data_IF_270128692867
#
_entry.id   IF_270128692867
#
_cell.length_a   1.000
_cell.length_b   1.000
_cell.length_c   1.000
_cell.angle_alpha   90.00
_cell.angle_beta   90.00
_cell.angle_gamma   90.00
#
_symmetry.space_group_name_H-M   'P 1'
#
loop_
_entity.id
_entity.type
_entity.pdbx_description
1 polymer ?
#
# COMPACT_ATOMS: atom_id res chain seq x y z
N UNK A 1 13.40 -10.59 13.00
CA UNK A 1 14.17 -10.99 13.21
C UNK A 1 14.96 -12.04 12.49
N UNK A 2 14.94 -13.19 13.48
CA UNK A 2 15.12 -14.61 12.97
C UNK A 2 14.46 -15.34 12.26
N UNK A 3 12.97 -14.50 11.77
CA UNK A 3 11.78 -15.51 10.88
C UNK A 3 12.58 -15.57 9.56
N UNK A 4 13.28 -14.73 9.05
CA UNK A 4 14.08 -14.68 7.46
C UNK A 4 15.27 -15.23 7.65
N UNK A 5 16.11 -15.33 8.61
CA UNK A 5 17.39 -16.20 8.89
C UNK A 5 16.90 -17.77 8.89
N UNK A 6 15.72 -18.24 9.67
CA UNK A 6 15.41 -19.10 9.25
C UNK A 6 15.14 -19.82 7.69
N UNK A 7 14.20 -18.64 7.40
CA UNK A 7 13.46 -19.09 6.12
C UNK A 7 14.79 -18.96 5.20
N UNK A 8 16.06 -18.23 5.28
CA UNK A 8 17.35 -18.34 4.21
C UNK A 8 18.08 -19.63 4.84
N UNK A 9 18.29 -20.16 6.07
CA UNK A 9 18.98 -21.65 6.42
C UNK A 9 17.75 -22.87 5.46
N UNK A 10 16.61 -22.65 6.00
CA UNK A 10 15.73 -23.54 5.09
C UNK A 10 16.10 -23.73 3.79
N UNK A 11 15.79 -22.32 2.77
CA UNK A 11 16.04 -22.64 1.17
C UNK A 11 17.63 -23.02 1.18
N UNK A 12 18.78 -22.62 1.95
CA UNK A 12 20.24 -23.28 1.64
C UNK A 12 19.95 -25.17 2.16
N UNK A 13 19.33 -25.33 2.98
CA UNK A 13 19.19 -27.06 3.63
C UNK A 13 18.46 -27.66 2.10
N UNK A 14 18.77 -29.12 2.26
CA UNK A 14 17.74 -30.09 1.28
C UNK A 14 16.66 -29.69 1.71
N UNK A 15 15.87 -29.78 0.73
CA UNK A 15 16.16 -30.50 -1.09
C UNK A 15 16.05 -29.46 -1.53
N UNK A 16 15.89 -27.97 -1.38
CA UNK A 16 16.02 -26.92 -1.99
C UNK A 16 17.39 -26.96 -2.38
N UNK A 17 18.46 -26.31 -1.48
CA UNK A 17 20.04 -26.24 -1.89
C UNK A 17 19.85 -24.91 -2.65
N UNK A 18 19.32 -24.13 -2.44
CA UNK A 18 19.05 -22.56 -2.84
C UNK A 18 20.52 -21.41 -2.83
N UNK A 19 20.94 -21.08 -3.57
CA UNK A 19 21.82 -19.77 -3.26
C UNK A 19 21.18 -18.85 -2.33
N UNK A 20 21.20 -18.64 -1.10
CA UNK A 20 20.47 -16.95 -0.63
C UNK A 20 21.45 -16.43 0.08
N UNK A 21 20.98 -14.97 -0.42
CA UNK A 21 21.96 -13.92 0.12
C UNK A 21 20.91 -12.81 0.94
N UNK A 22 21.28 -12.84 2.02
CA UNK A 22 20.80 -11.82 2.76
C UNK A 22 20.71 -10.45 3.20
N UNK A 23 20.21 -9.21 3.26
CA UNK A 23 20.39 -7.85 3.19
C UNK A 23 19.52 -7.24 4.65
N UNK A 24 20.13 -6.36 5.03
CA UNK A 24 19.20 -5.38 6.23
C UNK A 24 18.87 -4.37 5.38
N UNK A 25 17.74 -3.49 5.62
CA UNK A 25 17.27 -2.23 5.01
C UNK A 25 18.20 -1.10 5.48
N UNK A 26 18.27 -0.12 5.11
CA UNK A 26 19.48 0.96 5.83
C UNK A 26 18.84 1.54 7.14
N UNK A 27 19.66 1.43 8.21
CA UNK A 27 19.13 1.58 9.31
C UNK A 27 18.30 1.09 10.29
N UNK A 28 17.67 -0.53 9.79
CA UNK A 28 16.41 -1.68 9.86
C UNK A 28 17.28 -2.55 11.35
N UNK A 29 18.93 -2.79 11.26
CA UNK A 29 19.86 -3.14 12.31
C UNK A 29 19.12 -5.10 12.19
N UNK A 30 18.33 -5.19 11.36
CA UNK A 30 17.49 -6.47 11.33
C UNK A 30 17.53 -7.04 9.37
N UNK A 31 17.90 -7.81 8.74
CA UNK A 31 17.43 -8.97 7.82
C UNK A 31 16.07 -8.52 7.51
N UNK A 32 15.75 -7.80 6.43
CA UNK A 32 14.41 -7.41 5.85
C UNK A 32 14.12 -8.00 4.02
N UNK A 33 15.50 -8.16 3.61
CA UNK A 33 15.77 -8.90 2.38
C UNK A 33 16.43 -9.86 2.39
N UNK A 34 15.87 -10.90 1.46
CA UNK A 34 16.52 -12.24 0.91
C UNK A 34 16.61 -12.14 -0.77
N UNK A 35 17.56 -12.82 -1.41
CA UNK A 35 17.78 -12.94 -2.43
C UNK A 35 17.85 -14.27 -3.17
N UNK A 36 16.92 -15.45 -3.29
CA UNK A 36 17.12 -17.10 -3.47
C UNK A 36 17.31 -16.85 -5.43
N UNK A 37 18.20 -17.28 -5.24
CA UNK A 37 18.85 -17.88 -6.57
C UNK A 37 19.12 -19.46 -7.27
N UNK A 38 18.68 -19.89 -8.39
CA UNK A 38 19.18 -21.26 -8.91
C UNK A 38 19.46 -21.21 -9.89
N UNK A 39 20.65 -21.41 -11.03
CA UNK A 39 20.52 -21.18 -12.08
C UNK A 39 20.36 -19.87 -12.51
N UNK A 40 19.36 -19.53 -13.43
CA UNK A 40 19.28 -18.17 -14.14
C UNK A 40 17.91 -17.35 -13.21
N UNK A 41 17.34 -18.35 -12.65
CA UNK A 41 16.23 -17.66 -11.49
C UNK A 41 16.84 -16.98 -10.38
N UNK A 42 16.14 -15.86 -9.83
CA UNK A 42 16.76 -15.40 -8.89
C UNK A 42 14.99 -14.58 -8.37
N UNK A 43 14.91 -14.91 -6.95
CA UNK A 43 13.40 -14.41 -6.38
C UNK A 43 13.92 -13.96 -4.91
N UNK A 44 13.60 -12.64 -5.05
CA UNK A 44 13.40 -12.05 -3.85
C UNK A 44 12.47 -11.78 -3.14
N UNK A 45 12.91 -11.99 -1.90
CA UNK A 45 11.74 -12.08 -1.09
C UNK A 45 12.30 -10.98 0.13
N UNK A 46 11.36 -10.21 0.41
CA UNK A 46 10.84 -8.68 1.35
C UNK A 46 10.27 -8.98 2.44
N UNK A 47 10.07 -8.52 3.53
CA UNK A 47 9.17 -8.06 4.70
C UNK A 47 9.24 -6.16 4.49
N UNK A 48 8.13 -5.95 4.97
CA UNK A 48 7.80 -4.82 5.38
C UNK A 48 7.69 -4.29 6.69
N UNK A 49 8.73 -3.81 7.12
CA UNK A 49 8.65 -3.43 8.42
C UNK A 49 7.73 -2.22 9.20
N UNK A 50 7.11 -1.44 8.58
CA UNK A 50 6.41 -0.64 8.61
C UNK A 50 4.74 -0.72 8.93
N UNK A 51 4.20 -1.55 7.76
CA UNK A 51 2.88 -1.89 7.80
C UNK A 51 3.08 -3.20 8.45
N UNK A 52 2.97 -3.63 9.59
CA UNK A 52 3.10 -4.86 10.33
C UNK A 52 1.55 -5.28 10.59
N UNK A 53 0.65 -6.40 10.76
CA UNK A 53 -0.54 -6.99 10.94
C UNK A 53 -1.28 -6.88 9.68
N UNK A 54 -2.25 -7.26 9.56
CA UNK A 54 -3.64 -6.86 8.96
C UNK A 54 -4.82 -6.26 9.58
N UNK A 55 -5.99 -5.48 8.81
CA UNK A 55 -6.94 -5.42 9.05
C UNK A 55 -8.14 -6.10 9.09
N UNK A 56 -7.77 -7.25 8.04
CA UNK A 56 -8.61 -8.10 7.91
C UNK A 56 -8.02 -9.69 8.00
N UNK A 57 -8.93 -10.67 8.26
CA UNK A 57 -8.22 -11.78 8.33
C UNK A 57 -7.77 -12.41 6.92
N UNK A 58 -6.45 -12.50 7.02
CA UNK A 58 -5.65 -13.42 5.58
C UNK A 58 -6.48 -14.63 5.32
N UNK A 59 -6.06 -14.95 4.12
CA UNK A 59 -6.81 -15.90 3.01
C UNK A 59 -6.22 -16.78 2.46
N UNK A 60 -6.52 -18.40 2.30
CA UNK A 60 -5.34 -18.92 1.42
C UNK A 60 -5.87 -18.73 0.00
N UNK A 61 -4.90 -18.73 -1.52
CA UNK A 61 -5.01 -18.40 -2.34
C UNK A 61 -4.44 -19.57 -2.91
N UNK A 62 -4.78 -20.46 -3.72
CA UNK A 62 -4.23 -21.23 -4.79
C UNK A 62 -3.88 -20.60 -6.31
N UNK A 63 -2.98 -20.91 -7.10
CA UNK A 63 -2.72 -20.17 -8.18
C UNK A 63 -3.55 -20.07 -9.36
N UNK A 64 -3.49 -19.58 -10.25
CA UNK A 64 -4.73 -19.51 -11.47
C UNK A 64 -4.50 -20.57 -12.27
N UNK A 65 -5.40 -21.13 -13.17
CA UNK A 65 -4.52 -22.32 -13.63
C UNK A 65 -4.03 -22.48 -14.22
N UNK A 66 -3.63 -21.71 -15.28
CA UNK A 66 -2.39 -21.27 -16.29
C UNK A 66 -1.09 -21.46 -15.66
N UNK A 67 -1.07 -21.22 -13.96
CA UNK A 67 0.12 -21.40 -13.69
C UNK A 67 0.01 -22.69 -12.77
N UNK A 68 -1.08 -22.88 -12.43
CA UNK A 68 -0.68 -24.67 -11.89
C UNK A 68 -0.40 -25.61 -13.32
N UNK A 69 -1.12 -25.09 -14.45
CA UNK A 69 -0.39 -26.19 -15.89
C UNK A 69 0.41 -26.19 -15.77
N UNK A 70 1.54 -24.61 -15.96
CA UNK A 70 2.92 -25.17 -16.23
C UNK A 70 3.67 -25.23 -14.99
N UNK A 71 3.29 -24.71 -13.89
CA UNK A 71 4.22 -25.01 -12.79
C UNK A 71 4.18 -25.95 -11.42
N UNK A 72 2.83 -26.52 -11.84
CA UNK A 72 2.09 -27.23 -10.70
C UNK A 72 1.03 -26.87 -9.48
N UNK A 73 0.37 -27.34 -9.20
CA UNK A 73 -0.41 -26.92 -7.77
C UNK A 73 0.68 -26.07 -6.76
N UNK A 74 -0.39 -24.89 -6.42
CA UNK A 74 0.72 -24.44 -4.83
C UNK A 74 -0.55 -23.45 -4.43
N UNK A 75 -0.46 -23.20 -3.14
CA UNK A 75 -1.39 -22.59 -2.48
C UNK A 75 -0.85 -21.27 -1.21
N UNK A 76 -0.85 -20.32 -1.21
CA UNK A 76 -0.31 -19.51 -0.32
C UNK A 76 -1.28 -18.67 0.79
N UNK A 77 -1.17 -18.91 1.78
CA UNK A 77 -1.18 -17.31 2.74
C UNK A 77 -1.43 -15.98 2.23
N UNK A 78 -2.35 -15.15 1.96
CA UNK A 78 -2.31 -13.92 1.31
C UNK A 78 -3.16 -12.77 2.03
N UNK A 79 -2.89 -11.77 2.18
CA UNK A 79 -3.51 -10.58 2.41
C UNK A 79 -5.21 -10.90 1.86
N UNK A 80 -5.90 -10.49 2.65
CA UNK A 80 -7.45 -9.90 2.52
C UNK A 80 -7.30 -9.35 1.02
N UNK A 81 -8.76 -9.44 0.43
CA UNK A 81 -8.72 -8.17 -1.17
C UNK A 81 -8.54 -6.89 -0.44
N UNK A 82 -9.39 -6.26 0.50
CA UNK A 82 -9.30 -5.02 0.98
C UNK A 82 -7.56 -4.66 1.70
N UNK A 83 -7.13 -5.54 2.14
CA UNK A 83 -5.96 -4.94 2.73
C UNK A 83 -4.87 -4.80 1.54
N UNK A 84 -5.04 -5.69 0.51
CA UNK A 84 -4.43 -5.86 -0.55
C UNK A 84 -4.21 -4.64 -1.15
N UNK A 85 -5.63 -4.38 -1.88
CA UNK A 85 -5.70 -3.17 -2.90
C UNK A 85 -5.76 -1.78 -1.78
N UNK A 86 -5.85 -2.03 -0.54
CA UNK A 86 -5.22 -1.24 0.28
C UNK A 86 -4.09 -0.55 0.70
N UNK A 87 -3.11 -1.04 0.34
CA UNK A 87 -1.84 -1.19 0.54
C UNK A 87 -1.46 -0.64 -1.25
N UNK A 88 -2.35 -1.07 -2.12
CA UNK A 88 -1.62 -0.50 -3.76
C UNK A 88 -2.47 0.74 -4.02
N UNK A 89 -3.85 1.52 -2.86
CA UNK A 89 -4.41 2.76 -3.88
C UNK A 89 -3.15 3.69 -2.49
N UNK A 90 -2.47 3.00 -1.28
CA UNK A 90 -2.02 3.93 -0.60
C UNK A 90 -0.64 4.17 -1.22
N UNK A 91 0.22 3.25 -2.41
CA UNK A 91 1.30 3.71 -2.91
C UNK A 91 0.50 4.26 -4.02
N UNK A 92 -0.25 3.92 -5.21
CA UNK A 92 -0.44 4.64 -6.01
C UNK A 92 -1.04 6.34 -5.52
N UNK A 93 -1.57 6.86 -4.48
CA UNK A 93 -1.84 8.57 -4.07
C UNK A 93 -0.54 8.73 -3.66
N UNK A 94 0.42 8.05 -3.02
CA UNK A 94 2.31 8.22 -2.46
C UNK A 94 2.92 8.63 -3.16
N UNK A 95 3.27 8.09 -4.31
CA UNK A 95 4.14 8.21 -5.48
C UNK A 95 3.77 8.35 -6.61
N UNK A 96 2.84 7.74 -7.17
CA UNK A 96 2.47 7.87 -8.48
C UNK A 96 2.87 7.15 -9.27
N UNK A 97 3.83 6.13 -9.02
CA UNK A 97 4.81 4.97 -10.47
C UNK A 97 3.39 4.71 -11.30
N UNK A 98 3.95 4.49 -12.15
CA UNK A 98 3.54 3.84 -13.25
C UNK A 98 2.70 2.43 -12.93
N UNK A 99 3.35 1.35 -12.51
CA UNK A 99 3.44 0.23 -11.95
C UNK A 99 1.85 0.08 -10.91
N UNK A 100 1.96 1.57 -9.95
CA UNK A 100 0.79 1.22 -9.35
C UNK A 100 -0.57 1.97 -9.38
N UNK A 101 -0.63 2.48 -11.02
CA UNK A 101 -1.43 3.68 -11.60
C UNK A 101 -2.10 2.67 -12.21
N UNK A 102 -1.14 1.66 -12.93
CA UNK A 102 -1.65 0.29 -13.41
C UNK A 102 -2.31 -0.50 -13.08
N UNK A 103 -1.90 -1.19 -11.54
CA UNK A 103 -2.49 -2.27 -10.59
C UNK A 103 -4.11 -1.01 -10.29
N UNK A 104 -4.18 -0.20 -10.33
CA UNK A 104 -5.30 0.64 -9.60
C UNK A 104 -6.20 1.07 -11.14
N UNK A 105 -6.12 1.21 -11.61
CA UNK A 105 -6.83 1.32 -13.11
C UNK A 105 -7.42 0.06 -13.19
N UNK A 106 -7.17 -1.30 -13.16
CA UNK A 106 -7.47 -2.59 -12.68
C UNK A 106 -8.58 -2.68 -12.04
N UNK A 107 -7.93 -2.15 -10.62
CA UNK A 107 -8.88 -2.56 -9.41
C UNK A 107 -10.05 -1.55 -9.62
N UNK A 108 -10.35 -0.36 -10.38
CA UNK A 108 -11.24 0.41 -10.11
C UNK A 108 -12.52 0.14 -11.29
N UNK A 109 -12.64 -1.18 -12.04
CA UNK A 109 -13.10 -2.12 -12.53
C UNK A 109 -13.83 -3.06 -11.97
N UNK A 110 -12.98 -3.48 -10.68
CA UNK A 110 -13.57 -4.56 -10.15
C UNK A 110 -14.67 -4.17 -9.36
N UNK A 111 -15.99 -5.18 -8.90
CA UNK A 111 -16.85 -5.15 -8.40
C UNK A 111 -16.40 -4.20 -6.49
N UNK A 112 -15.43 -5.15 -6.19
CA UNK A 112 -14.81 -5.29 -4.73
C UNK A 112 -14.31 -4.10 -4.49
N UNK A 113 -13.75 -2.73 -5.52
CA UNK A 113 -13.68 -1.65 -5.12
C UNK A 113 -15.12 -0.97 -4.34
N UNK A 114 -15.39 -1.49 -3.36
CA UNK A 114 -16.61 -1.20 -2.26
C UNK A 114 -16.02 -0.23 -1.23
N UNK A 115 -16.60 -0.10 -0.23
CA UNK A 115 -16.83 0.31 1.17
C UNK A 115 -15.96 0.27 1.84
N UNK A 116 -16.10 -1.83 1.55
CA UNK A 116 -15.08 -2.17 3.00
C UNK A 116 -13.34 -1.99 2.42
N UNK A 117 -13.26 -1.61 1.11
CA UNK A 117 -11.96 -1.28 0.39
C UNK A 117 -11.74 0.29 1.33
N UNK A 118 -12.58 0.77 0.79
CA UNK A 118 -12.02 2.43 1.46
C UNK A 118 -12.14 2.40 3.19
N UNK A 119 -12.97 2.23 3.68
CA UNK A 119 -12.71 1.87 5.04
C UNK A 119 -11.17 1.12 5.58
N UNK A 120 -11.03 -0.17 4.77
CA UNK A 120 -9.74 -0.23 4.87
C UNK A 120 -8.20 0.30 4.66
N UNK A 121 -8.50 1.32 3.52
CA UNK A 121 -7.48 2.28 2.61
C UNK A 121 -6.96 3.19 3.98
N UNK A 122 -8.65 3.93 4.57
CA UNK A 122 -8.35 4.58 5.64
C UNK A 122 -6.93 4.38 6.58
N UNK A 123 -7.54 3.09 7.43
CA UNK A 123 -6.72 2.29 7.96
C UNK A 123 -4.88 2.78 7.73
N UNK A 124 -4.83 2.54 6.40
CA UNK A 124 -3.80 2.21 5.49
C UNK A 124 -3.12 3.36 5.17
N UNK A 125 -4.02 4.78 4.67
CA UNK A 125 -3.50 5.98 5.20
C UNK A 125 -2.78 6.64 6.28
N UNK A 126 -3.45 5.93 7.09
CA UNK A 126 -3.05 6.38 8.72
C UNK A 126 -1.62 5.81 8.74
N UNK A 127 -1.08 4.56 8.60
CA UNK A 127 -0.02 3.83 8.60
C UNK A 127 1.21 4.54 7.33
N UNK A 128 0.87 5.69 6.91
CA UNK A 128 1.68 6.43 6.05
C UNK A 128 2.47 7.30 6.43
N UNK A 129 3.56 7.26 6.15
CA UNK A 129 4.53 8.37 6.32
C UNK A 129 4.06 9.79 5.90
N UNK A 130 3.44 9.84 4.89
CA UNK A 130 2.93 11.52 4.30
C UNK A 130 1.68 11.67 5.35
N UNK A 131 1.44 13.04 5.48
CA UNK A 131 0.16 13.03 5.71
C UNK A 131 -1.25 13.17 5.24
N UNK A 132 -2.15 12.76 5.59
CA UNK A 132 -3.74 12.47 4.83
C UNK A 132 -3.60 12.92 4.00
N UNK A 133 -3.29 14.79 3.83
CA UNK A 133 -3.79 16.01 2.91
C UNK A 133 -2.95 15.66 1.64
N UNK A 134 -1.56 15.30 1.98
CA UNK A 134 -0.92 15.14 0.23
C UNK A 134 -1.50 14.08 0.25
N UNK A 135 -1.74 13.01 0.93
CA UNK A 135 -2.59 11.69 -0.77
C UNK A 135 -3.58 11.97 -0.90
N UNK A 136 -4.52 12.62 -0.20
CA UNK A 136 -5.79 12.57 -0.95
C UNK A 136 -6.02 13.71 -1.94
N UNK A 137 -5.11 14.53 -1.79
CA UNK A 137 -4.58 15.43 -3.23
C UNK A 137 -3.78 15.81 -3.19
N UNK A 138 -2.63 14.65 -3.97
CA UNK A 138 -1.05 14.02 -4.17
C UNK A 138 -1.40 15.60 -5.73
N UNK A 139 -0.03 15.74 -5.47
CA UNK A 139 0.51 16.62 -7.13
C UNK A 139 0.65 16.10 -7.85
N UNK A 140 0.61 16.79 -9.22
CA UNK A 140 0.66 16.12 -10.29
C UNK A 140 2.10 15.48 -10.30
N UNK A 141 2.70 13.90 -10.56
CA UNK A 141 3.97 13.49 -10.62
C UNK A 141 4.71 13.86 -12.24
N UNK A 142 5.86 14.57 -11.64
CA UNK A 142 6.73 14.45 -12.48
C UNK A 142 7.67 13.43 -13.22
N UNK A 143 8.18 14.25 -14.34
CA UNK A 143 9.17 13.00 -14.97
C UNK A 143 8.38 11.65 -15.45
N UNK A 144 6.96 11.55 -15.56
CA UNK A 144 6.49 10.41 -15.36
C UNK A 144 6.46 9.38 -17.10
N UNK A 145 6.60 10.08 -17.98
CA UNK A 145 7.01 9.47 -19.31
C UNK A 145 8.39 8.90 -19.05
N UNK A 146 9.01 9.53 -18.54
CA UNK A 146 10.79 9.65 -18.30
C UNK A 146 10.23 8.01 -17.80
N UNK A 147 10.12 7.98 -16.37
CA UNK A 147 9.38 6.99 -15.18
C UNK A 147 8.87 6.05 -15.74
N UNK A 148 8.06 5.43 -16.47
CA UNK A 148 7.29 4.70 -17.59
C UNK A 148 8.34 4.20 -18.24
N UNK A 149 8.81 5.27 -19.22
CA UNK A 149 10.09 4.40 -20.06
C UNK A 149 11.24 3.47 -19.36
N UNK A 150 11.87 4.10 -18.39
CA UNK A 150 12.95 3.29 -17.70
C UNK A 150 11.89 1.59 -16.51
N UNK A 151 11.16 2.41 -16.08
CA UNK A 151 10.30 1.53 -15.53
C UNK A 151 9.75 0.54 -15.41
N UNK A 152 8.73 0.76 -16.24
CA UNK A 152 7.32 -0.20 -16.39
C UNK A 152 7.14 -0.42 -18.04
N UNK A 153 7.65 0.24 -19.22
CA UNK A 153 7.53 -0.50 -20.36
C UNK A 153 8.28 -2.01 -20.87
N UNK A 154 7.34 -2.60 -21.28
CA UNK A 154 7.58 -4.00 -21.21
C UNK A 154 7.04 -4.92 -20.40
N UNK A 155 7.05 -4.34 -19.04
CA UNK A 155 6.15 -5.19 -17.70
C UNK A 155 4.81 -6.15 -18.24
N UNK A 156 3.94 -5.50 -19.30
CA UNK A 156 2.95 -5.66 -19.24
C UNK A 156 2.74 -6.45 -20.49
N UNK A 157 1.45 -7.63 -20.48
CA UNK A 157 1.43 -8.82 -21.72
C UNK A 157 0.97 -7.88 -23.26
N UNK A 158 -0.03 -6.90 -22.57
CA UNK A 158 -0.78 -6.27 -23.79
C UNK A 158 0.00 -4.83 -23.21
N UNK A 159 0.38 -4.00 -24.69
CA UNK A 159 1.04 -2.90 -24.38
C UNK A 159 0.09 -2.08 -23.79
N UNK A 160 0.22 -0.87 -22.70
CA UNK A 160 -0.24 0.16 -22.51
C UNK A 160 0.94 1.50 -22.84
N UNK A 161 -0.28 2.29 -22.69
CA UNK A 161 0.34 3.99 -23.28
C UNK A 161 0.76 5.20 -22.00
N UNK A 162 0.86 5.76 -21.77
CA UNK A 162 1.09 6.78 -20.66
C UNK A 162 -0.21 7.55 -20.28
N UNK A 163 -0.65 8.15 -21.65
CA UNK A 163 -2.02 8.42 -21.48
C UNK A 163 -2.93 7.60 -20.55
N UNK A 164 -3.21 5.93 -20.57
CA UNK A 164 -3.78 5.55 -20.27
C UNK A 164 -3.89 5.23 -18.36
N UNK A 165 -2.41 5.75 -18.18
CA UNK A 165 -2.31 5.52 -16.71
C UNK A 165 -2.73 6.67 -15.99
N UNK A 166 -2.49 7.94 -16.66
CA UNK A 166 -2.48 9.04 -16.52
C UNK A 166 -4.35 9.05 -16.33
N UNK A 167 -5.23 8.65 -17.00
CA UNK A 167 -6.34 8.58 -16.92
C UNK A 167 -6.57 7.59 -15.74
N UNK A 168 -6.13 6.25 -15.75
CA UNK A 168 -6.34 5.82 -14.19
C UNK A 168 -5.80 6.78 -13.07
N UNK A 169 -5.12 7.50 -13.18
CA UNK A 169 -5.19 8.43 -11.80
C UNK A 169 -6.00 9.40 -11.81
N UNK A 170 -6.65 10.25 -12.78
CA UNK A 170 -7.77 10.85 -12.55
C UNK A 170 -8.82 10.13 -12.05
N UNK A 171 -9.35 8.70 -12.70
CA UNK A 171 -10.50 7.99 -11.94
C UNK A 171 -9.63 8.33 -10.88
N UNK A 172 -9.39 7.23 -10.09
CA UNK A 172 -8.43 7.38 -8.92
C UNK A 172 -8.71 8.23 -8.13
N UNK A 173 -8.72 9.96 -8.47
CA UNK A 173 -8.85 11.35 -7.57
C UNK A 173 -10.31 11.33 -7.42
N UNK A 174 -11.01 10.90 -8.77
CA UNK A 174 -12.75 10.86 -8.76
C UNK A 174 -13.40 9.96 -7.69
N UNK A 175 -12.73 9.07 -7.80
CA UNK A 175 -13.25 7.68 -6.98
C UNK A 175 -12.67 8.23 -5.32
N UNK A 176 -12.16 8.32 -4.91
CA UNK A 176 -11.18 9.25 -3.89
C UNK A 176 -12.41 10.13 -3.16
N UNK A 177 -12.41 10.57 -4.01
CA UNK A 177 -13.51 12.29 -3.91
C UNK A 177 -14.99 11.48 -3.48
N UNK A 178 -15.48 10.50 -4.66
CA UNK A 178 -16.88 9.92 -4.24
C UNK A 178 -16.54 9.61 -3.43
N UNK A 179 -15.43 8.78 -2.88
CA UNK A 179 -16.03 7.68 -1.57
C UNK A 179 -15.62 8.24 0.29
N UNK A 180 -15.01 9.44 -0.18
CA UNK A 180 -14.99 10.03 1.12
C UNK A 180 -16.50 10.36 1.72
N UNK A 181 -16.82 10.00 2.60
CA UNK A 181 -17.93 10.27 3.29
C UNK A 181 -18.00 10.84 4.96
N UNK A 182 -18.34 11.57 5.50
CA UNK A 182 -18.91 12.24 6.50
C UNK A 182 -18.22 11.43 7.72
N UNK A 183 -18.56 10.26 7.64
CA UNK A 183 -17.54 9.34 8.86
C UNK A 183 -16.52 9.26 8.62
N UNK A 184 -15.73 9.57 7.59
CA UNK A 184 -14.24 9.17 6.62
C UNK A 184 -13.95 10.72 6.81
N UNK A 185 -14.29 11.72 6.76
CA UNK A 185 -13.88 12.76 7.15
C UNK A 185 -13.64 13.21 8.84
N UNK A 186 -15.11 12.37 9.43
CA UNK A 186 -14.19 12.99 10.58
C UNK A 186 -13.57 11.64 11.32
N UNK A 187 -13.28 10.53 10.73
CA UNK A 187 -11.82 9.85 11.11
C UNK A 187 -10.75 10.50 11.01
N UNK A 188 -10.48 11.05 10.11
CA UNK A 188 -9.34 11.83 9.47
C UNK A 188 -8.94 12.69 10.18
N UNK A 189 -9.87 13.48 10.73
CA UNK A 189 -9.99 14.76 11.70
C UNK A 189 -9.25 14.44 13.12
N UNK A 190 -9.95 13.36 13.37
CA UNK A 190 -9.78 12.62 14.52
C UNK A 190 -7.94 12.08 14.74
N UNK A 191 -8.02 11.42 13.60
CA UNK A 191 -6.12 10.93 13.48
C UNK A 191 -5.48 12.57 13.71
N UNK A 192 -5.56 13.60 12.94
CA UNK A 192 -4.96 14.80 12.74
C UNK A 192 -4.84 15.37 14.14
N UNK A 193 -5.88 15.16 14.97
CA UNK A 193 -6.21 16.14 16.40
C UNK A 193 -5.55 14.95 17.35
N UNK A 194 -5.11 14.02 17.23
CA UNK A 194 -4.41 12.76 17.67
C UNK A 194 -5.17 12.00 18.99
N UNK A 195 -6.66 11.80 18.45
CA UNK A 195 -7.49 11.39 19.12
C UNK A 195 -8.38 10.53 18.40
N UNK A 196 -7.80 9.52 17.78
CA UNK A 196 -7.99 9.19 16.51
C UNK A 196 -9.34 8.20 16.74
N UNK A 197 -10.26 7.97 16.25
CA UNK A 197 -11.87 7.24 17.03
C UNK A 197 -12.23 6.46 15.26
N UNK A 198 -11.45 4.99 15.58
CA UNK A 198 -11.64 3.71 14.24
C UNK A 198 -12.86 3.31 14.28
N UNK A 199 -13.87 4.13 15.59
CA UNK A 199 -15.22 3.43 15.54
C UNK A 199 -15.87 4.29 14.38
N UNK A 200 -15.76 5.28 13.69
CA UNK A 200 -16.03 6.25 12.51
C UNK A 200 -16.11 5.40 11.54
N UNK A 201 -14.85 4.37 11.17
CA UNK A 201 -15.24 3.73 10.04
C UNK A 201 -15.46 1.53 10.53
N UNK A 202 -15.69 1.69 11.62
CA UNK A 202 -16.44 0.75 12.03
C UNK A 202 -14.47 -0.75 12.20
N UNK A 203 -13.94 -0.03 12.73
CA UNK A 203 -12.54 -0.91 12.15
C UNK A 203 -11.73 -0.68 13.66
N UNK A 204 -12.35 -0.35 14.80
CA UNK A 204 -11.60 -0.07 16.22
C UNK A 204 -10.55 -1.11 16.22
N UNK A 205 -10.38 -2.32 16.14
CA UNK A 205 -9.29 -2.96 16.54
C UNK A 205 -7.69 -2.75 15.58
N UNK A 206 -8.03 -2.04 15.00
CA UNK A 206 -7.07 -1.35 13.61
C UNK A 206 -6.07 -0.36 14.60
N UNK A 207 -6.50 0.39 15.49
CA UNK A 207 -5.81 1.21 16.53
C UNK A 207 -4.99 0.13 17.38
N UNK A 208 -5.04 -0.99 17.45
CA UNK A 208 -3.92 -1.93 17.84
C UNK A 208 -2.72 -2.12 16.73
N UNK A 209 -2.46 -1.83 15.35
CA UNK A 209 -1.85 -2.13 14.31
C UNK A 209 -0.63 -1.54 14.61
N UNK A 210 0.77 -1.99 14.75
CA UNK A 210 2.02 -1.61 14.98
C UNK A 210 2.28 -0.13 13.58
N UNK A 211 1.76 -0.06 13.15
CA UNK A 211 2.11 1.32 12.09
C UNK A 211 0.77 2.03 12.18
N UNK A 212 -0.29 2.22 12.85
CA UNK A 212 -0.67 3.16 13.09
C UNK A 212 -0.12 3.64 14.67
N UNK A 213 0.26 2.83 15.43
CA UNK A 213 0.34 3.09 16.69
C UNK A 213 1.89 4.13 16.65
N UNK A 214 2.32 3.69 15.50
CA UNK A 214 4.00 4.45 15.09
C UNK A 214 2.99 5.95 14.44
N UNK A 215 2.23 6.02 14.11
CA UNK A 215 1.88 7.34 13.19
C UNK A 215 1.43 7.97 14.16
N UNK A 216 0.62 7.53 14.89
CA UNK A 216 -0.01 8.56 16.18
C UNK A 216 1.68 8.54 17.03
N UNK A 217 2.50 8.14 17.46
CA UNK A 217 3.43 8.84 18.38
C UNK A 217 4.25 9.45 17.53
N UNK A 218 4.36 9.36 16.05
CA UNK A 218 4.87 10.77 15.25
C UNK A 218 4.70 11.81 15.10
N UNK A 219 3.17 11.57 15.22
CA UNK A 219 2.13 13.22 15.08
C UNK A 219 2.31 13.45 16.60
N UNK A 220 2.65 13.04 18.01
CA UNK A 220 2.62 13.55 19.14
C UNK A 220 3.85 14.22 19.54
N UNK A 221 4.63 14.35 18.58
CA UNK A 221 6.07 14.94 18.45
C UNK A 221 5.96 15.91 17.78
N UNK A 222 5.38 16.53 16.83
CA UNK A 222 4.86 17.48 16.06
C UNK A 222 5.01 18.81 16.95
N UNK A 223 5.76 19.59 16.12
CA UNK A 223 5.36 21.34 16.86
C UNK A 223 4.15 21.88 16.88
N UNK A 224 3.43 22.62 17.94
CA UNK A 224 2.47 23.65 17.26
C UNK A 224 2.42 23.89 15.99
N UNK A 225 3.35 24.79 15.52
CA UNK A 225 3.40 25.52 14.41
C UNK A 225 2.72 24.16 13.39
N UNK A 226 3.80 23.11 13.23
CA UNK A 226 3.13 22.05 12.26
C UNK A 226 1.82 21.28 12.43
N UNK A 227 1.50 21.07 13.73
CA UNK A 227 -0.10 20.48 13.91
C UNK A 227 -0.86 21.78 13.29
N UNK A 228 -0.77 22.90 13.43
CA UNK A 228 -1.61 23.98 12.99
C UNK A 228 -1.69 23.85 11.32
N UNK A 229 -0.37 23.58 10.73
CA UNK A 229 0.24 23.75 9.05
C UNK A 229 -1.08 22.45 8.54
N UNK A 230 -0.52 21.89 9.26
CA UNK A 230 -1.69 20.11 8.66
C UNK A 230 -2.96 19.95 8.64
N UNK A 231 -3.55 20.37 10.57
CA UNK A 231 -4.70 21.12 10.12
C UNK A 231 -5.60 21.43 9.13
N UNK A 232 -4.69 22.72 8.78
CA UNK A 232 -5.63 23.78 7.47
C UNK A 232 -5.47 22.89 6.30
N UNK A 233 -4.27 22.60 6.12
CA UNK A 233 -4.03 21.57 4.92
C UNK A 233 -4.33 20.71 4.62
N UNK A 234 -5.24 20.04 5.85
CA UNK A 234 -6.54 18.80 5.82
C UNK A 234 -8.11 19.28 5.37
N UNK A 235 -7.58 20.70 6.45
CA UNK A 235 -9.70 21.33 5.91
C UNK A 235 -9.70 21.87 4.35
N UNK A 236 -8.51 22.22 4.26
CA UNK A 236 -8.92 23.02 3.35
C UNK A 236 -8.32 21.97 1.54
N UNK A 237 -8.02 20.73 2.42
CA UNK A 237 -8.17 19.64 1.02
C UNK A 237 -9.48 19.35 1.10
N UNK A 238 -9.53 18.61 2.16
CA UNK A 238 -11.45 17.89 2.51
C UNK A 238 -12.69 19.08 1.69
N UNK A 239 -12.05 19.97 1.76
CA UNK A 239 -13.10 21.26 1.35
C UNK A 239 -12.93 21.19 -0.43
N UNK A 240 -11.80 21.25 -1.08
CA UNK A 240 -11.78 20.66 -2.31
C UNK A 240 -12.50 19.57 -2.55
N UNK A 241 -11.55 18.42 -2.39
CA UNK A 241 -12.12 17.30 -2.97
C UNK A 241 -13.53 17.09 -2.56
N UNK A 242 -14.42 17.73 -1.78
CA UNK A 242 -16.01 17.31 -1.13
C UNK A 242 -16.48 18.38 -2.51
N UNK A 243 -15.82 20.02 -2.84
CA UNK A 243 -16.63 20.68 -3.89
C UNK A 243 -16.13 19.96 -5.32
N UNK A 244 -15.43 19.03 -5.83
CA UNK A 244 -15.12 18.41 -6.51
C UNK A 244 -15.95 17.03 -6.96
N UNK A 245 -16.70 17.17 -6.17
CA UNK A 245 -18.27 15.89 -6.48
C UNK A 245 -19.50 16.31 -7.01
#
# INVERSE_FOLDING_TARGET
AEALERLADVLRARPLQLQVQTSAGEGAGTVTRLVASRSRARVQIETTPVMRGTVRTVRRMVVRPRVEEAFGFAEVQVLDFADLYAGKLAAALSRQHPRDLFDVGLLLEDERADEMLWRTFLVYLTCSPKPAWEMLAPRVPADFEATFEAHFKGMTTEPIEVGALLESRERLLSRVAAWLDEPSCAFLWSVENEQPDFGQIGLAHAAELPGVRRKLHNLAQRTADKCAADRRALEETLARVAGAR
#
